data_IF_052072322578
#
_entry.id   IF_052072322578
#
_cell.length_a   1.000
_cell.length_b   1.000
_cell.length_c   1.000
_cell.angle_alpha   90.00
_cell.angle_beta   90.00
_cell.angle_gamma   90.00
#
_symmetry.space_group_name_H-M   'P 1'
#
loop_
_entity.id
_entity.type
_entity.pdbx_description
1 polymer ?
#
# COMPACT_ATOMS: atom_id res chain seq x y z
N UNK A 1 12.81 -25.44 -0.56
CA UNK A 1 12.80 -24.07 -0.82
C UNK A 1 11.07 -23.55 -0.97
N UNK A 2 10.30 -22.75 0.02
CA UNK A 2 8.53 -22.92 -0.22
C UNK A 2 8.45 -21.91 -0.94
N UNK A 3 7.21 -22.03 -1.79
CA UNK A 3 6.15 -22.25 -2.42
C UNK A 3 5.69 -20.29 -2.29
N UNK A 4 5.23 -19.85 -2.78
CA UNK A 4 4.63 -18.54 -3.20
C UNK A 4 3.45 -18.64 -1.92
N UNK A 5 2.64 -19.49 -1.92
CA UNK A 5 1.71 -20.12 -1.55
C UNK A 5 1.63 -20.18 0.27
N UNK A 6 2.77 -21.35 0.25
CA UNK A 6 3.29 -21.44 1.95
C UNK A 6 4.15 -20.45 2.16
N UNK A 7 4.71 -19.46 1.81
CA UNK A 7 5.12 -18.48 2.66
C UNK A 7 4.03 -17.46 2.70
N UNK A 8 2.83 -16.64 1.77
CA UNK A 8 2.10 -16.47 2.52
C UNK A 8 0.89 -17.06 3.40
N UNK A 9 1.00 -17.89 3.53
CA UNK A 9 -0.35 -19.10 4.91
C UNK A 9 0.95 -18.89 5.97
N UNK A 10 2.16 -19.27 5.57
CA UNK A 10 2.54 -18.98 7.09
C UNK A 10 3.27 -17.55 7.72
N UNK A 11 2.54 -16.33 6.86
CA UNK A 11 3.02 -14.51 6.78
C UNK A 11 1.62 -14.16 8.53
N UNK A 12 2.20 -14.20 9.36
CA UNK A 12 1.08 -13.55 10.26
C UNK A 12 1.19 -12.10 10.13
N UNK A 13 -0.31 -12.02 9.54
CA UNK A 13 -1.39 -10.59 9.01
C UNK A 13 -1.31 -9.48 10.66
N UNK A 14 -0.63 -8.44 10.44
CA UNK A 14 -0.81 -7.38 11.68
C UNK A 14 -2.51 -7.09 11.88
N UNK A 15 -2.90 -6.32 12.63
CA UNK A 15 -3.90 -6.00 12.83
C UNK A 15 -4.19 -4.33 11.75
N UNK A 16 -4.97 -4.47 11.08
CA UNK A 16 -5.17 -3.01 10.32
C UNK A 16 -4.86 -1.32 11.49
N UNK A 17 -5.45 -1.46 12.53
CA UNK A 17 -5.24 -0.71 13.82
C UNK A 17 -3.92 -0.28 14.02
N UNK A 18 -3.26 -1.69 14.46
CA UNK A 18 -1.97 -1.00 14.82
C UNK A 18 -0.71 -0.67 13.77
N UNK A 19 -0.84 -1.05 12.64
CA UNK A 19 -0.56 -0.41 11.40
C UNK A 19 -0.90 1.60 11.70
N UNK A 20 -2.05 1.76 11.18
CA UNK A 20 -2.93 2.83 11.31
C UNK A 20 -2.02 3.69 12.43
N UNK A 21 -2.07 3.05 13.70
CA UNK A 21 -1.41 3.95 15.09
C UNK A 21 0.72 4.04 14.47
N UNK A 22 0.51 3.26 14.22
CA UNK A 22 2.40 3.72 13.54
C UNK A 22 2.34 4.79 12.57
N UNK A 23 1.14 4.65 11.79
CA UNK A 23 1.50 5.83 10.68
C UNK A 23 0.90 7.36 10.83
N UNK A 24 0.56 7.14 12.71
CA UNK A 24 -0.20 8.15 13.11
C UNK A 24 -1.35 8.94 12.44
N UNK A 25 -2.57 7.81 12.14
CA UNK A 25 -3.57 7.80 11.66
C UNK A 25 -4.50 7.50 13.20
N UNK A 26 -5.30 8.98 12.81
CA UNK A 26 -6.65 8.54 14.50
C UNK A 26 -7.34 7.42 13.91
N UNK A 27 -7.95 6.85 14.70
CA UNK A 27 -8.67 5.73 14.88
C UNK A 27 -10.26 6.39 14.22
N UNK A 28 -10.95 7.58 13.97
CA UNK A 28 -12.07 8.59 13.59
C UNK A 28 -11.92 8.56 11.99
N UNK A 29 -10.34 8.36 12.00
CA UNK A 29 -9.52 8.45 10.43
C UNK A 29 -9.84 7.07 9.71
N UNK A 30 -9.97 6.27 10.23
CA UNK A 30 -9.76 5.07 9.80
C UNK A 30 -11.30 4.49 9.53
N UNK A 31 -11.70 3.27 8.48
CA UNK A 31 -12.54 2.90 7.85
C UNK A 31 -12.53 1.99 7.55
N UNK A 32 -12.69 0.46 9.04
CA UNK A 32 -12.35 -0.95 8.61
C UNK A 32 -13.02 -1.53 8.29
N UNK A 33 -12.65 -2.56 7.35
CA UNK A 33 -13.29 -3.72 6.81
C UNK A 33 -12.72 -4.52 7.15
N UNK A 34 -13.44 -5.20 8.42
CA UNK A 34 -12.78 -6.46 9.39
C UNK A 34 -11.27 -6.02 9.82
N UNK A 35 -10.47 -6.85 10.02
CA UNK A 35 -9.07 -6.85 11.00
C UNK A 35 -7.93 -6.89 10.15
N UNK A 36 -8.02 -6.54 8.84
CA UNK A 36 -6.61 -6.42 7.89
C UNK A 36 -6.70 -5.15 6.95
N UNK A 37 -7.97 -5.06 6.73
CA UNK A 37 -8.29 -3.80 5.62
C UNK A 37 -8.91 -2.45 6.53
N UNK A 38 -8.70 -1.54 6.09
CA UNK A 38 -9.40 -0.38 6.25
C UNK A 38 -9.53 1.06 5.02
N UNK A 39 -10.32 1.48 4.90
CA UNK A 39 -10.37 2.93 3.90
C UNK A 39 -10.08 4.11 5.07
N UNK A 40 -9.45 5.02 4.44
CA UNK A 40 -8.96 6.30 4.65
C UNK A 40 -10.25 7.51 4.60
N UNK A 41 -10.84 8.06 5.38
CA UNK A 41 -11.66 8.85 5.27
C UNK A 41 -11.53 10.15 5.29
N UNK A 42 -12.20 11.84 4.95
CA UNK A 42 -11.52 12.65 3.93
C UNK A 42 -10.96 13.58 5.13
N UNK A 43 -11.52 13.01 6.09
CA UNK A 43 -10.88 13.74 7.28
C UNK A 43 -9.69 13.89 7.98
N UNK A 44 -8.79 13.01 7.53
CA UNK A 44 -7.60 12.89 7.53
C UNK A 44 -6.85 13.31 6.30
N UNK A 45 -7.23 13.36 5.22
CA UNK A 45 -6.39 14.51 4.14
C UNK A 45 -6.62 16.05 4.28
N UNK A 46 -8.00 16.17 5.12
CA UNK A 46 -8.05 17.84 5.85
C UNK A 46 -7.17 18.25 6.79
N UNK A 47 -6.63 17.32 7.89
CA UNK A 47 -5.88 17.20 8.79
C UNK A 47 -4.33 17.72 8.40
N UNK A 48 -3.96 16.96 7.06
CA UNK A 48 -3.06 16.60 6.55
C UNK A 48 -2.50 17.78 5.48
N UNK A 49 -3.70 18.58 5.25
CA UNK A 49 -3.56 19.52 3.60
C UNK A 49 -2.50 20.29 4.20
N UNK A 50 -1.97 20.68 4.81
CA UNK A 50 -1.01 21.87 5.32
C UNK A 50 0.32 21.11 5.45
N UNK A 51 0.53 19.90 5.73
CA UNK A 51 1.50 19.16 5.97
C UNK A 51 2.51 19.00 5.04
N UNK A 52 3.49 19.33 4.89
CA UNK A 52 4.77 18.96 3.89
C UNK A 52 4.63 17.76 3.21
N UNK A 53 4.48 17.35 1.94
CA UNK A 53 4.39 16.27 0.78
C UNK A 53 5.42 15.43 1.40
N UNK A 54 5.48 13.85 1.52
CA UNK A 54 6.57 13.16 1.00
C UNK A 54 7.24 12.89 -0.39
N UNK A 55 8.14 11.99 -0.32
CA UNK A 55 8.52 12.23 -1.63
C UNK A 55 8.40 10.66 -2.33
N UNK A 56 7.75 11.15 -3.52
CA UNK A 56 6.78 10.38 -4.47
C UNK A 56 7.95 9.78 -5.15
N UNK A 57 8.19 8.32 -5.62
CA UNK A 57 8.59 7.33 -6.53
C UNK A 57 7.79 6.64 -7.53
N UNK A 58 7.63 6.58 -8.59
CA UNK A 58 6.70 6.45 -9.33
C UNK A 58 7.55 5.07 -10.19
N UNK A 59 7.38 3.85 -10.16
CA UNK A 59 7.74 2.78 -10.49
C UNK A 59 7.05 2.52 -11.85
N UNK A 60 7.66 2.38 -13.08
CA UNK A 60 6.49 2.04 -14.51
C UNK A 60 7.35 1.30 -15.74
N UNK A 61 6.53 0.76 -16.78
CA UNK A 61 7.50 0.56 -17.77
C UNK A 61 6.72 1.52 -19.35
N UNK A 62 7.66 1.27 -20.33
CA UNK A 62 7.51 1.83 -21.30
C UNK A 62 6.39 1.21 -22.13
N UNK A 63 6.35 -0.21 -22.42
CA UNK A 63 5.13 -0.93 -22.90
C UNK A 63 4.92 -2.09 -21.58
N UNK A 64 3.30 -2.22 -21.31
CA UNK A 64 2.76 -3.48 -21.08
C UNK A 64 3.22 -4.61 -21.56
N UNK A 65 3.71 -5.84 -21.14
CA UNK A 65 4.26 -7.21 -21.80
C UNK A 65 3.28 -8.20 -21.23
N UNK A 66 2.62 -9.23 -21.98
CA UNK A 66 1.89 -10.46 -21.33
C UNK A 66 2.52 -10.79 -19.87
N UNK A 67 3.85 -11.36 -20.10
CA UNK A 67 5.30 -11.73 -19.46
C UNK A 67 5.13 -11.27 -18.17
N UNK A 68 4.58 -9.57 -18.24
CA UNK A 68 5.09 -8.89 -16.86
C UNK A 68 6.57 -8.34 -16.79
N UNK A 69 7.17 -6.99 -16.48
CA UNK A 69 7.99 -6.27 -16.87
C UNK A 69 8.88 -5.91 -15.33
N UNK A 70 8.61 -6.85 -14.36
CA UNK A 70 8.71 -6.36 -13.00
C UNK A 70 8.24 -5.34 -12.17
N UNK A 71 7.60 -5.03 -12.82
CA UNK A 71 7.16 -3.13 -11.37
C UNK A 71 6.31 -3.80 -10.66
N UNK A 72 5.95 -4.78 -9.99
CA UNK A 72 5.80 -5.13 -8.89
C UNK A 72 6.85 -5.51 -7.91
N UNK A 73 7.50 -6.64 -8.45
CA UNK A 73 8.47 -7.10 -7.55
C UNK A 73 9.92 -6.13 -7.56
N UNK A 74 9.66 -4.72 -8.36
CA UNK A 74 10.64 -3.89 -7.86
C UNK A 74 10.39 -2.89 -7.26
N UNK A 75 8.78 -2.35 -7.01
CA UNK A 75 8.06 -1.88 -6.15
C UNK A 75 8.47 -3.13 -4.67
N UNK A 76 8.04 -3.74 -4.48
CA UNK A 76 7.97 -4.55 -3.34
C UNK A 76 9.83 -4.37 -2.67
N UNK A 77 10.61 -4.65 -3.56
CA UNK A 77 11.88 -4.38 -2.88
C UNK A 77 12.55 -3.47 -3.36
N UNK A 78 12.19 -2.24 -3.25
CA UNK A 78 12.17 -0.91 -3.53
C UNK A 78 11.75 -0.53 -1.80
N UNK A 79 10.50 -0.98 -1.70
CA UNK A 79 9.75 -0.71 -0.13
C UNK A 79 10.82 -1.45 0.65
N UNK A 80 11.03 -2.77 0.58
CA UNK A 80 11.66 -3.78 1.79
C UNK A 80 13.20 -2.44 2.13
N UNK A 81 13.74 -1.89 1.05
CA UNK A 81 14.93 -1.86 0.11
C UNK A 81 15.04 -0.30 1.62
N UNK A 82 13.91 0.30 1.48
CA UNK A 82 13.74 1.81 2.30
C UNK A 82 13.64 1.60 3.45
N UNK A 83 12.95 0.44 4.08
CA UNK A 83 12.79 -0.04 5.37
C UNK A 83 14.28 -0.44 5.93
N UNK A 84 14.95 -1.37 5.33
CA UNK A 84 16.06 -1.44 5.86
C UNK A 84 16.95 -0.39 6.14
N UNK A 85 17.24 0.57 5.13
CA UNK A 85 17.61 1.65 5.21
C UNK A 85 17.34 2.54 6.39
N UNK A 86 15.83 2.60 7.22
CA UNK A 86 15.25 3.43 8.68
C UNK A 86 14.45 4.22 7.47
N UNK A 87 14.15 4.15 6.53
CA UNK A 87 13.18 5.63 5.75
C UNK A 87 11.94 4.39 5.92
N UNK A 88 10.99 5.23 5.96
CA UNK A 88 9.00 4.85 6.13
C UNK A 88 8.72 4.94 4.79
N UNK A 89 8.12 4.18 3.98
CA UNK A 89 7.73 4.34 2.81
C UNK A 89 6.45 3.39 2.74
N UNK A 90 5.21 3.52 1.72
CA UNK A 90 4.65 3.18 1.61
C UNK A 90 4.11 2.93 0.33
N UNK A 91 3.91 1.88 -0.44
CA UNK A 91 3.72 1.14 -1.59
C UNK A 91 2.03 1.50 -1.89
N UNK A 92 1.61 2.53 -3.01
CA UNK A 92 0.81 2.77 -3.62
C UNK A 92 0.76 1.61 -4.71
N UNK A 93 -0.31 0.76 -4.92
CA UNK A 93 -0.73 -0.11 -6.60
C UNK A 93 -1.95 0.54 -6.64
N UNK A 94 -1.87 0.79 -8.44
CA UNK A 94 -2.78 0.62 -8.69
C UNK A 94 -3.39 -0.79 -9.74
N UNK A 95 -4.63 -1.07 -9.64
CA UNK A 95 -4.86 -2.49 -10.58
C UNK A 95 -5.90 -1.96 -10.80
N UNK A 96 -5.45 -2.62 -11.72
CA UNK A 96 -6.17 -1.82 -13.29
C UNK A 96 -7.02 -3.64 -13.43
N UNK A 97 -7.99 -3.52 -12.70
CA UNK A 97 -9.42 -5.01 -13.35
C UNK A 97 -9.54 -3.81 -14.60
N UNK A 98 -9.56 -5.23 -15.48
CA UNK A 98 -9.76 -5.22 -17.00
C UNK A 98 -11.49 -5.05 -16.51
N UNK A 99 -12.30 -3.92 -17.40
CA UNK A 99 -13.82 -4.31 -17.49
C UNK A 99 -14.03 -3.31 -16.27
N UNK A 100 -14.77 -2.33 -15.59
CA UNK A 100 -15.24 -0.98 -15.42
C UNK A 100 -14.32 0.00 -14.66
N UNK A 101 -14.18 0.96 -15.58
CA UNK A 101 -13.57 2.28 -14.79
C UNK A 101 -14.76 2.91 -14.01
N UNK A 102 -13.77 2.32 -12.30
CA UNK A 102 -14.84 2.90 -11.02
C UNK A 102 -13.50 4.20 -10.74
N UNK A 103 -14.27 5.03 -10.63
CA UNK A 103 -13.36 6.10 -10.90
C UNK A 103 -13.01 6.58 -8.97
N UNK A 104 -12.98 5.34 -8.30
CA UNK A 104 -12.59 5.76 -7.30
C UNK A 104 -11.49 5.73 -6.79
N UNK A 105 -10.59 6.62 -5.90
CA UNK A 105 -9.35 5.79 -5.44
C UNK A 105 -9.29 5.57 -4.54
N UNK A 106 -8.86 4.19 -4.80
CA UNK A 106 -8.81 3.35 -3.74
C UNK A 106 -7.29 3.18 -3.47
N UNK A 107 -6.76 4.04 -1.99
CA UNK A 107 -5.52 3.91 -1.72
C UNK A 107 -5.61 2.79 -0.69
N UNK A 108 -5.55 1.59 -0.84
CA UNK A 108 -5.46 0.43 0.08
C UNK A 108 -4.00 -0.01 0.58
N UNK A 109 -4.21 0.53 2.14
CA UNK A 109 -2.94 -0.11 3.00
C UNK A 109 -2.59 -1.69 3.12
N UNK A 110 -2.39 -2.02 2.67
CA UNK A 110 -1.75 -3.37 3.04
C UNK A 110 -0.19 -3.49 3.69
N UNK A 111 -0.66 -4.06 5.34
CA UNK A 111 0.52 -4.55 5.74
C UNK A 111 0.94 -5.25 5.68
#
# INVERSE_FOLDING_TARGET
>A
MLTDIEIAQQTKLRPIAEIAEELHICPEELEPYGRFKAKLNDDLFKRLENEPDGKLILVTAINPTPAGEGKTTTTAGLGQAMAKIGKKGRRCGRRLRTGVADGGHQSALYG
#
